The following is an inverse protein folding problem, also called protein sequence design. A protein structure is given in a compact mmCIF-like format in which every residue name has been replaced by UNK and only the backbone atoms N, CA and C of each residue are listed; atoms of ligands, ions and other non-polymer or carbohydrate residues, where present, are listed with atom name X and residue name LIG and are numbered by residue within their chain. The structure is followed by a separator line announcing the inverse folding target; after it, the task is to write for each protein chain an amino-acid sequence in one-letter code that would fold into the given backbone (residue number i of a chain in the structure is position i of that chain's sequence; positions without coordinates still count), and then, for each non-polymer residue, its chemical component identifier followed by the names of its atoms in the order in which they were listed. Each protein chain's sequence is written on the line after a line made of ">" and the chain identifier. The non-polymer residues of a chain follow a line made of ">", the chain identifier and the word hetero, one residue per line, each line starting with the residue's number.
data_IF_714195017306
#
_entry.id   IF_714195017306
#
_cell.length_a   1.000
_cell.length_b   1.000
_cell.length_c   1.000
_cell.angle_alpha   90.00
_cell.angle_beta   90.00
_cell.angle_gamma   90.00
#
_symmetry.space_group_name_H-M   'P 1'
#
loop_
_entity.id
_entity.type
_entity.pdbx_description
1 polymer ?
#
# COMPACT_ATOMS: atom_id res chain seq x y z
N UNK A 1 5.71 3.63 -33.38
CA UNK A 1 7.16 2.64 -32.95
C UNK A 1 8.07 3.17 -31.73
N UNK A 2 7.47 4.96 -31.65
CA UNK A 2 7.95 5.54 -30.49
C UNK A 2 8.16 4.91 -28.66
N UNK A 3 6.59 4.60 -28.50
CA UNK A 3 6.82 3.71 -27.53
C UNK A 3 6.75 2.64 -27.24
N UNK A 4 7.58 2.08 -27.58
CA UNK A 4 8.18 0.46 -27.98
C UNK A 4 8.96 0.17 -26.73
N UNK A 5 10.14 1.11 -26.79
CA UNK A 5 10.76 0.74 -25.73
C UNK A 5 10.66 1.09 -24.07
N UNK A 6 9.75 2.45 -24.08
CA UNK A 6 9.14 3.17 -23.20
C UNK A 6 8.59 1.42 -22.27
N UNK A 7 7.70 1.03 -23.02
CA UNK A 7 6.50 -0.13 -22.81
C UNK A 7 7.71 -1.57 -22.12
N UNK A 8 8.33 -1.82 -22.89
CA UNK A 8 9.31 -2.76 -22.87
C UNK A 8 10.22 -2.29 -20.97
N UNK A 9 10.87 -1.48 -21.20
CA UNK A 9 11.48 -0.83 -20.19
C UNK A 9 10.76 -0.42 -19.01
N UNK A 10 8.83 -0.36 -18.90
CA UNK A 10 8.55 -0.49 -17.80
C UNK A 10 7.96 -1.61 -17.56
N UNK A 11 7.60 -2.76 -18.21
CA UNK A 11 7.56 -4.12 -18.11
C UNK A 11 8.57 -4.46 -16.58
N UNK A 12 9.63 -3.59 -17.16
CA UNK A 12 10.93 -4.44 -16.40
C UNK A 12 10.74 -3.65 -14.56
N UNK A 13 10.43 -2.15 -14.92
CA UNK A 13 11.01 -1.13 -13.95
C UNK A 13 10.08 -1.37 -13.27
N UNK A 14 8.65 -1.28 -13.26
CA UNK A 14 7.38 -1.39 -12.53
C UNK A 14 7.90 -3.25 -11.27
N UNK A 15 7.80 -3.98 -11.73
CA UNK A 15 7.83 -4.60 -10.35
C UNK A 15 9.16 -4.39 -9.66
N UNK A 16 10.51 -3.87 -9.63
CA UNK A 16 10.92 -3.65 -9.16
C UNK A 16 10.65 -2.51 -8.26
N UNK A 17 10.15 -1.72 -8.73
CA UNK A 17 9.55 -0.11 -8.00
C UNK A 17 8.69 -0.97 -6.70
N UNK A 18 7.72 -2.30 -7.25
CA UNK A 18 6.62 -2.81 -6.46
C UNK A 18 7.35 -3.17 -5.13
N UNK A 19 8.55 -4.17 -5.48
CA UNK A 19 9.47 -5.27 -4.75
C UNK A 19 10.21 -4.25 -3.69
N UNK A 20 10.39 -2.96 -4.17
CA UNK A 20 11.23 -1.63 -3.32
C UNK A 20 9.94 -1.16 -2.48
N UNK A 21 8.88 -0.77 -2.74
CA UNK A 21 7.59 -0.42 -1.79
C UNK A 21 7.38 -1.26 -1.29
N UNK A 22 7.47 -2.65 -1.10
CA UNK A 22 7.01 -3.64 -0.46
C UNK A 22 7.46 -3.85 0.72
N UNK A 23 9.36 -3.40 0.58
CA UNK A 23 10.40 -3.33 1.26
C UNK A 23 10.51 -2.71 2.02
N UNK A 24 10.21 -1.27 1.43
CA UNK A 24 9.68 0.03 2.75
C UNK A 24 8.54 -0.41 3.71
N UNK A 25 7.56 -0.99 3.12
CA UNK A 25 6.76 -1.31 3.97
C UNK A 25 6.82 -2.56 5.26
N UNK A 26 7.64 -3.00 4.79
CA UNK A 26 7.89 -4.31 5.95
C UNK A 26 8.97 -3.85 6.72
N UNK A 27 10.36 -3.16 6.28
CA UNK A 27 11.53 -2.32 7.18
C UNK A 27 10.60 -0.90 7.89
N UNK A 28 9.46 -0.47 7.75
CA UNK A 28 9.37 0.86 8.71
C UNK A 28 9.33 1.07 9.93
N UNK A 29 9.59 -0.25 10.82
CA UNK A 29 10.20 0.01 12.20
C UNK A 29 11.31 -0.41 12.43
N UNK A 30 12.19 -1.08 11.48
CA UNK A 30 13.64 -0.67 11.78
C UNK A 30 14.44 0.78 11.03
N UNK A 31 14.00 1.08 10.04
CA UNK A 31 14.44 2.20 8.80
C UNK A 31 13.50 3.47 8.87
N UNK A 32 13.96 4.65 8.50
CA UNK A 32 13.00 5.80 8.04
C UNK A 32 12.35 5.23 6.65
N UNK A 33 11.09 5.48 7.28
CA UNK A 33 9.82 4.71 6.43
C UNK A 33 8.85 3.93 6.56
N UNK A 34 8.02 3.18 6.18
CA UNK A 34 6.47 2.50 6.65
C UNK A 34 5.83 2.37 5.99
N UNK A 35 4.33 2.39 5.87
CA UNK A 35 2.99 2.12 4.98
C UNK A 35 2.95 3.10 4.05
N UNK A 36 3.01 4.56 4.54
CA UNK A 36 2.84 5.55 3.53
C UNK A 36 4.09 5.89 2.26
N UNK A 37 5.15 5.82 3.02
CA UNK A 37 6.40 6.02 2.29
C UNK A 37 6.35 4.67 0.90
N UNK A 38 6.25 4.05 1.71
CA UNK A 38 5.77 2.64 0.74
C UNK A 38 4.76 2.59 -0.17
N UNK A 39 3.29 2.90 0.53
CA UNK A 39 2.19 3.03 -0.35
C UNK A 39 2.66 3.42 -1.72
N UNK A 40 3.51 4.98 -1.40
CA UNK A 40 3.64 5.76 -2.33
C UNK A 40 3.70 5.34 -3.17
N UNK A 41 5.15 4.98 -3.32
CA UNK A 41 6.36 4.28 -4.01
C UNK A 41 5.37 3.44 -5.04
N UNK A 42 4.51 2.15 -4.31
CA UNK A 42 3.74 1.25 -5.32
C UNK A 42 2.82 1.82 -6.03
N UNK A 43 2.35 3.03 -5.17
CA UNK A 43 1.26 3.89 -5.94
C UNK A 43 1.70 4.31 -7.53
N UNK A 44 2.92 4.72 -7.45
CA UNK A 44 3.63 5.32 -8.46
C UNK A 44 3.70 4.33 -9.64
N UNK A 45 4.19 3.01 -9.09
CA UNK A 45 4.12 1.94 -9.86
C UNK A 45 2.73 1.73 -10.92
N UNK A 46 1.82 2.25 -10.26
CA UNK A 46 0.44 1.84 -10.70
C UNK A 46 0.20 3.21 -11.87
N UNK A 47 0.82 4.17 -11.36
CA UNK A 47 0.82 5.45 -12.16
C UNK A 47 1.60 5.60 -13.47
N UNK A 48 2.72 4.62 -13.85
CA UNK A 48 3.73 4.49 -14.41
C UNK A 48 2.80 4.00 -15.45
N UNK A 49 2.24 2.47 -14.70
CA UNK A 49 1.40 1.69 -15.47
C UNK A 49 0.16 1.85 -16.46
N UNK A 50 -0.26 3.02 -15.84
CA UNK A 50 -1.08 3.40 -16.70
C UNK A 50 -0.79 4.91 -17.77
N UNK A 51 0.38 5.43 -17.50
CA UNK A 51 0.32 6.32 -18.65
C UNK A 51 0.87 5.43 -19.46
N UNK A 52 2.41 4.23 -19.26
CA UNK A 52 2.69 3.66 -20.52
C UNK A 52 1.99 2.50 -21.32
N UNK A 53 0.95 1.95 -20.19
CA UNK A 53 0.23 0.52 -21.38
C UNK A 53 -1.52 1.57 -21.38
N UNK A 54 -1.86 2.67 -21.43
CA UNK A 54 -2.78 3.29 -21.53
C UNK A 54 -4.19 2.93 -20.54
N UNK A 55 -5.49 4.46 -20.48
CA UNK A 55 -6.69 4.11 -19.79
C UNK A 55 -7.05 2.92 -19.54
N UNK A 56 -7.05 2.35 -20.54
CA UNK A 56 -8.54 1.43 -21.27
C UNK A 56 -7.69 -0.10 -20.18
N UNK A 57 -6.62 -0.51 -20.55
CA UNK A 57 -5.41 -1.43 -20.17
C UNK A 57 -5.44 -1.62 -18.83
N UNK A 58 -5.53 -0.05 -18.19
CA UNK A 58 -5.12 0.36 -16.75
C UNK A 58 -6.36 -0.04 -16.12
N UNK A 59 -7.80 0.30 -16.66
CA UNK A 59 -8.96 0.19 -15.79
C UNK A 59 -9.43 -1.50 -16.11
N UNK A 60 -8.70 -2.08 -16.51
CA UNK A 60 -9.11 -3.51 -17.07
C UNK A 60 -8.25 -4.70 -15.55
N UNK A 61 -6.97 -3.88 -15.40
CA UNK A 61 -6.48 -4.54 -14.31
C UNK A 61 -6.91 -3.66 -12.96
N UNK A 62 -7.32 -2.72 -12.79
CA UNK A 62 -7.36 -1.46 -12.21
C UNK A 62 -8.81 -0.80 -11.32
N UNK A 63 -9.62 -1.91 -11.71
CA UNK A 63 -11.03 -1.06 -11.77
C UNK A 63 -11.30 -0.83 -10.44
N UNK A 64 -11.99 0.61 -10.75
CA UNK A 64 -12.26 1.28 -9.59
C UNK A 64 -12.81 0.81 -8.07
N UNK A 65 -14.39 0.09 -9.47
CA UNK A 65 -15.02 -0.39 -8.27
C UNK A 65 -14.41 -1.99 -6.86
N UNK A 66 -13.40 -2.81 -7.51
CA UNK A 66 -12.42 -3.36 -7.03
C UNK A 66 -11.45 -2.62 -6.24
N UNK A 67 -10.98 -1.69 -6.25
CA UNK A 67 -9.82 -0.57 -5.55
C UNK A 67 -10.37 0.11 -4.33
N UNK A 68 -12.14 0.35 -5.10
CA UNK A 68 -12.71 1.16 -3.49
C UNK A 68 -12.98 0.21 -2.58
N UNK A 69 -13.00 -1.44 -3.32
CA UNK A 69 -13.46 -2.60 -1.90
C UNK A 69 -12.68 -2.59 -1.11
N UNK A 70 -11.35 -2.75 -1.49
CA UNK A 70 -9.63 -3.06 -1.23
C UNK A 70 -9.52 -2.05 -0.26
N UNK A 71 -9.62 -0.78 -0.34
CA UNK A 71 -9.64 0.73 0.41
C UNK A 71 -10.54 0.40 1.66
N UNK A 72 -12.07 0.30 1.41
CA UNK A 72 -12.97 0.44 2.80
C UNK A 72 -12.51 -1.25 3.62
N UNK A 73 -12.23 -2.41 2.91
CA UNK A 73 -11.81 -3.44 3.62
C UNK A 73 -10.38 -3.13 4.97
N UNK A 74 -9.50 -2.72 3.89
CA UNK A 74 -8.34 -2.13 4.33
C UNK A 74 -8.58 -1.72 5.88
N UNK A 75 -9.37 -0.03 5.17
CA UNK A 75 -9.70 0.84 6.35
C UNK A 75 -10.09 -0.05 7.70
N UNK A 76 -11.49 -0.88 7.35
CA UNK A 76 -12.27 -1.04 8.20
C UNK A 76 -10.95 -2.26 9.34
N UNK A 77 -10.75 -3.14 9.14
CA UNK A 77 -9.82 -3.97 9.04
C UNK A 77 -8.80 -3.26 10.69
N UNK A 78 -7.69 -1.65 9.61
CA UNK A 78 -7.25 -0.72 10.42
C UNK A 78 -7.80 -0.53 11.51
N UNK A 79 -9.25 0.09 11.31
CA UNK A 79 -9.55 0.45 12.48
C UNK A 79 -10.20 -0.70 13.27
N UNK A 80 -10.51 -1.30 13.49
CA UNK A 80 -10.46 -2.47 14.10
C UNK A 80 -9.35 -3.08 14.71
N UNK A 81 -8.42 -3.45 14.38
CA UNK A 81 -6.80 -3.12 14.74
C UNK A 81 -6.22 -2.47 15.69
N UNK A 82 -6.40 -1.07 15.38
CA UNK A 82 -6.08 0.33 16.54
C UNK A 82 -7.29 0.22 17.31
N UNK A 83 -8.23 0.10 17.14
CA UNK A 83 -8.98 0.54 18.64
C UNK A 83 -8.91 -1.03 19.06
N UNK A 84 -8.97 -2.02 18.98
CA UNK A 84 -8.17 -3.42 19.92
C UNK A 84 -7.06 -2.94 20.31
N UNK A 85 -6.02 -2.68 19.64
CA UNK A 85 -4.87 -1.82 20.66
C UNK A 85 -4.86 -0.90 21.72
N UNK A 86 -5.71 -0.24 21.40
CA UNK A 86 -6.36 0.77 22.24
C UNK A 86 -6.95 0.62 23.31
N UNK A 87 -8.23 -0.60 23.42
CA UNK A 87 -8.58 -0.96 24.30
C UNK A 87 -7.70 -1.89 25.27
N UNK A 88 -6.70 -2.49 25.05
CA UNK A 88 -5.61 -3.55 25.68
C UNK A 88 -4.82 -2.39 26.39
N UNK A 89 -4.12 -1.56 25.53
CA UNK A 89 -3.03 -0.76 26.13
C UNK A 89 -3.90 0.30 26.98
N UNK A 90 -4.86 0.85 27.19
CA UNK A 90 -5.79 1.23 28.17
C UNK A 90 -6.40 0.66 29.43
N UNK A 91 -7.32 -0.46 29.08
CA UNK A 91 -7.30 -1.17 30.09
C UNK A 91 -6.55 -2.15 30.68
N UNK A 92 -6.14 -2.65 31.78
CA UNK A 92 -5.44 -3.84 32.50
C UNK A 92 -6.49 -5.32 32.08
N UNK A 93 -7.08 -5.27 31.16
CA UNK A 93 -7.40 -6.47 31.00
C UNK A 93 -6.61 -7.36 30.50
N UNK A 94 -6.18 -8.80 30.71
CA UNK A 94 -5.50 -9.74 30.04
C UNK A 94 -6.30 -10.36 28.70
N UNK A 95 -6.31 -9.41 27.90
CA UNK A 95 -6.05 -9.96 26.59
C UNK A 95 -5.50 -10.84 25.74
N UNK A 96 -5.35 -11.55 25.11
CA UNK A 96 -4.02 -12.49 24.45
C UNK A 96 -3.27 -11.31 23.43
N UNK A 97 -2.25 -10.71 23.81
CA UNK A 97 -1.43 -10.00 23.06
C UNK A 97 -0.38 -10.79 22.04
N UNK A 98 -0.37 -10.63 20.74
CA UNK A 98 0.38 -11.38 20.13
C UNK A 98 1.87 -11.00 20.78
N UNK A 99 2.44 -12.26 20.61
CA UNK A 99 3.97 -12.63 21.64
C UNK A 99 5.29 -11.41 21.42
N UNK A 100 6.14 -10.89 21.98
CA UNK A 100 6.75 -10.13 21.64
C UNK A 100 7.59 -10.54 20.77
N UNK A 101 7.85 -10.04 19.62
CA UNK A 101 8.88 -10.53 18.55
C UNK A 101 10.66 -10.49 19.02
N UNK A 102 11.27 -10.95 18.62
CA UNK A 102 12.87 -10.92 18.87
C UNK A 102 12.96 -9.61 18.22
N UNK A 103 13.42 -8.62 19.04
CA UNK A 103 13.89 -7.15 18.76
C UNK A 103 14.89 -7.33 17.51
N UNK A 104 14.88 -6.13 16.85
CA UNK A 104 15.58 -6.91 15.80
C UNK A 104 14.95 -7.49 14.21
N UNK A 105 13.86 -8.26 14.59
CA UNK A 105 13.21 -9.10 13.17
C UNK A 105 12.44 -8.06 12.52
N UNK A 106 11.84 -8.49 11.39
CA UNK A 106 10.39 -7.71 10.77
C UNK A 106 9.47 -8.19 11.56
N UNK A 107 9.09 -9.46 12.19
CA UNK A 107 8.29 -9.64 13.20
C UNK A 107 7.82 -9.16 14.71
N UNK A 108 9.31 -8.28 15.05
CA UNK A 108 9.31 -7.74 15.73
C UNK A 108 8.19 -6.44 16.30
N UNK A 109 7.30 -5.60 15.54
CA UNK A 109 6.36 -4.89 16.03
C UNK A 109 5.36 -4.88 16.13
N UNK A 110 5.29 -6.48 16.71
CA UNK A 110 3.45 -6.75 17.27
C UNK A 110 2.24 -6.49 15.67
N UNK A 111 1.84 -5.51 16.07
CA UNK A 111 0.90 -5.19 14.89
C UNK A 111 0.94 -3.77 14.16
N UNK A 112 2.54 -3.54 14.20
CA UNK A 112 2.98 -2.49 13.55
C UNK A 112 3.03 -2.96 11.97
N UNK A 113 3.84 -3.94 11.83
CA UNK A 113 3.27 -4.68 10.78
C UNK A 113 2.15 -4.80 9.80
N UNK A 114 1.45 -5.09 10.19
CA UNK A 114 0.33 -5.74 9.66
C UNK A 114 -0.78 -3.79 9.18
N UNK A 115 -0.47 -3.02 10.68
CA UNK A 115 -1.06 -1.73 10.43
C UNK A 115 -0.46 -1.18 9.15
N UNK A 116 1.01 -1.46 8.94
CA UNK A 116 2.22 -0.60 7.70
C UNK A 116 1.03 -1.41 6.62
N UNK A 117 1.34 -2.27 6.68
CA UNK A 117 0.80 -3.26 4.99
C UNK A 117 -0.58 -2.43 4.69
N UNK A 118 -1.49 -2.33 5.58
CA UNK A 118 -3.34 -1.81 5.85
C UNK A 118 -2.69 -0.66 5.16
N UNK A 119 -2.40 0.24 5.40
CA UNK A 119 -1.85 1.66 5.16
C UNK A 119 -1.46 2.19 3.72
N UNK A 120 -0.64 1.46 3.70
CA UNK A 120 0.43 1.02 2.75
C UNK A 120 -0.60 0.84 1.25
N UNK A 121 -1.39 -0.02 1.55
CA UNK A 121 -2.45 -0.74 0.47
C UNK A 121 -3.30 0.49 0.11
N UNK A 122 -3.56 1.01 1.72
CA UNK A 122 -4.86 2.66 0.68
C UNK A 122 -4.10 3.03 0.44
N UNK A 123 -2.48 3.64 1.05
CA UNK A 123 -2.11 5.13 0.31
C UNK A 123 -2.07 4.51 -1.29
N UNK A 124 -1.30 3.59 -1.85
CA UNK A 124 -0.98 3.32 -2.80
C UNK A 124 -2.11 3.45 -3.85
N UNK A 125 -3.39 2.85 -3.38
CA UNK A 125 -4.48 2.82 -4.36
C UNK A 125 -5.02 4.08 -4.01
N UNK A 126 -5.03 5.11 -3.21
CA UNK A 126 -5.84 6.61 -3.35
C UNK A 126 -5.06 7.12 -4.33
N UNK A 127 -3.30 6.86 -4.18
CA UNK A 127 -2.61 8.14 -5.11
C UNK A 127 -2.90 7.90 -6.41
N UNK A 128 -2.95 6.28 -6.67
CA UNK A 128 -3.58 5.76 -8.03
C UNK A 128 -4.86 6.45 -8.62
N UNK A 129 -5.53 7.19 -7.68
CA UNK A 129 -7.22 7.15 -7.59
C UNK A 129 -7.15 8.09 -8.00
N UNK A 130 -5.99 9.35 -7.03
CA UNK A 130 -6.25 10.79 -7.37
C UNK A 130 -5.58 11.24 -8.61
N UNK A 131 -4.69 10.39 -9.12
CA UNK A 131 -4.02 10.36 -10.62
C UNK A 131 -4.98 10.64 -11.76
N UNK A 132 -5.63 9.21 -11.43
CA UNK A 132 -6.60 9.17 -11.78
C UNK A 132 -8.07 9.95 -12.66
N UNK A 133 -8.28 10.26 -11.44
CA UNK A 133 -9.19 11.42 -11.47
C UNK A 133 -8.56 13.01 -11.77
N UNK A 134 -7.38 13.34 -11.67
CA UNK A 134 -6.90 14.27 -12.26
C UNK A 134 -6.59 14.25 -13.62
N UNK A 135 -6.27 12.85 -14.33
CA UNK A 135 -6.10 13.09 -16.01
C UNK A 135 -7.58 12.50 -16.59
N UNK A 136 -8.85 12.06 -15.66
CA UNK A 136 -10.09 12.14 -16.73
C UNK A 136 -10.57 13.78 -16.80
N UNK A 137 -10.53 14.50 -15.72
CA UNK A 137 -10.68 16.12 -16.14
C UNK A 137 -12.03 16.25 -16.34
N UNK A 138 -13.02 15.47 -15.51
CA UNK A 138 -14.30 15.62 -15.47
C UNK A 138 -14.63 16.72 -14.00
N UNK A 139 -14.65 17.92 -13.80
CA UNK A 139 -14.94 18.77 -13.37
C UNK A 139 -16.26 19.31 -13.83
#
# INVERSE_FOLDING_TARGET
>A
MKDTILKETSKIVIPFIQIFGIYIIFHGHLSPGGGFAGGTVIGTSFILYRIVFGMKEAQKKLSYSRLMKVICISLIIYGVLKGYSFLIGGSHLNLPEPGIGISGKVFSGKYLLPLNILVGIVVSITMYIFYALFSEGEV
#
